data_IF_524044998007
#
_entry.id   IF_524044998007
#
_cell.length_a   1.000
_cell.length_b   1.000
_cell.length_c   1.000
_cell.angle_alpha   90.00
_cell.angle_beta   90.00
_cell.angle_gamma   90.00
#
_symmetry.space_group_name_H-M   'P 1'
#
loop_
_entity.id
_entity.type
_entity.pdbx_description
1 polymer ?
#
# COMPACT_ATOMS: atom_id res chain seq x y z
N UNK A 1 -4.76 -11.61 -18.26
CA UNK A 1 -4.17 -11.35 -16.78
C UNK A 1 -2.67 -11.01 -16.70
N UNK A 2 -2.04 -9.95 -16.66
CA UNK A 2 -0.81 -9.81 -17.23
C UNK A 2 -0.05 -9.66 -15.29
N UNK A 3 -0.90 -9.68 -14.24
CA UNK A 3 0.11 -9.54 -13.31
C UNK A 3 0.34 -10.70 -12.07
N UNK A 4 1.31 -11.44 -12.16
CA UNK A 4 1.89 -12.66 -11.49
C UNK A 4 1.20 -13.34 -10.49
N UNK A 5 0.71 -12.39 -9.59
CA UNK A 5 -0.05 -12.93 -8.43
C UNK A 5 -1.46 -13.76 -8.97
N UNK A 6 -2.21 -12.86 -10.07
CA UNK A 6 -3.49 -13.87 -10.33
C UNK A 6 -3.30 -15.30 -10.76
N UNK A 7 -1.82 -15.73 -11.28
CA UNK A 7 -1.73 -17.19 -11.13
C UNK A 7 -2.28 -17.89 -10.15
N UNK A 8 -2.02 -17.43 -9.09
CA UNK A 8 -2.41 -18.15 -7.84
C UNK A 8 -3.34 -17.53 -6.76
N UNK A 9 -3.40 -16.50 -6.89
CA UNK A 9 -4.82 -15.77 -6.12
C UNK A 9 -5.93 -15.14 -6.67
N UNK A 10 -6.73 -16.32 -7.45
CA UNK A 10 -6.95 -18.00 -7.33
C UNK A 10 -6.88 -18.16 -8.59
N UNK A 11 -5.96 -19.67 -8.83
CA UNK A 11 -6.45 -20.52 -10.08
C UNK A 11 -8.05 -20.67 -10.24
N UNK A 12 -7.98 -19.77 -11.66
CA UNK A 12 -10.01 -19.87 -12.43
C UNK A 12 -10.57 -18.28 -11.68
N UNK A 13 -9.85 -17.93 -10.85
CA UNK A 13 -10.79 -16.29 -9.90
C UNK A 13 -9.88 -15.88 -9.37
N UNK A 14 -9.50 -14.96 -10.58
CA UNK A 14 -8.53 -13.84 -9.98
C UNK A 14 -9.05 -13.05 -9.50
N UNK A 15 -8.57 -12.62 -8.07
CA UNK A 15 -8.77 -11.45 -6.89
C UNK A 15 -7.09 -10.83 -6.43
N UNK A 16 -7.50 -10.02 -6.46
CA UNK A 16 -6.02 -8.32 -6.26
C UNK A 16 -6.25 -9.39 -4.40
N UNK A 17 -4.34 -10.12 -4.10
CA UNK A 17 -4.42 -10.04 -2.46
C UNK A 17 -4.57 -8.38 -1.51
N UNK A 18 -5.40 -8.84 -0.80
CA UNK A 18 -5.57 -7.64 -0.06
C UNK A 18 -4.59 -6.93 0.61
N UNK A 19 -2.86 -8.01 1.25
CA UNK A 19 -1.72 -7.70 1.33
C UNK A 19 -0.99 -6.54 0.39
N UNK A 20 -1.40 -6.66 -0.76
CA UNK A 20 -1.08 -6.00 -1.83
C UNK A 20 -1.52 -4.56 -2.44
N UNK A 21 -2.66 -4.65 -1.79
CA UNK A 21 -3.56 -3.49 -1.93
C UNK A 21 -2.62 -2.64 -0.58
N UNK A 22 -2.08 -3.13 0.40
CA UNK A 22 -1.82 -2.12 1.63
C UNK A 22 -0.24 -2.09 1.35
N UNK A 23 0.47 -2.62 0.77
CA UNK A 23 1.86 -2.55 0.23
C UNK A 23 1.95 -1.55 -0.98
N UNK A 24 0.85 -1.33 -1.49
CA UNK A 24 0.60 -0.18 -2.32
C UNK A 24 0.23 0.84 -1.97
N UNK A 25 -0.78 1.18 -0.98
CA UNK A 25 -0.48 2.29 -0.17
C UNK A 25 0.20 2.66 0.40
N UNK A 26 1.20 1.91 1.19
CA UNK A 26 2.45 1.61 2.24
C UNK A 26 3.54 2.37 1.04
N UNK A 27 3.53 2.32 -0.34
CA UNK A 27 4.73 2.89 -1.53
C UNK A 27 4.18 3.69 -1.88
N UNK A 28 3.02 4.70 -1.64
CA UNK A 28 2.70 5.79 -2.17
C UNK A 28 2.62 6.56 -0.86
N UNK A 29 2.70 6.35 0.45
CA UNK A 29 3.27 6.78 1.88
C UNK A 29 4.59 6.91 1.59
N UNK A 30 4.87 6.18 0.61
CA UNK A 30 6.79 6.21 0.94
C UNK A 30 6.84 7.67 0.09
N UNK A 31 6.12 7.95 -0.98
CA UNK A 31 6.20 8.73 -2.06
C UNK A 31 6.33 10.24 -1.22
N UNK A 32 5.37 10.23 -0.79
CA UNK A 32 5.28 10.97 0.79
C UNK A 32 6.54 11.52 1.38
N UNK A 33 6.93 10.62 1.83
CA UNK A 33 8.38 10.66 2.70
C UNK A 33 9.13 10.99 1.98
N UNK A 34 9.61 11.01 0.82
CA UNK A 34 10.57 11.49 0.07
C UNK A 34 11.07 12.89 -0.42
N UNK A 35 9.74 13.56 -0.15
CA UNK A 35 9.36 15.32 -0.23
C UNK A 35 9.73 15.36 0.75
N UNK A 36 10.38 15.05 1.85
CA UNK A 36 10.69 15.72 3.67
C UNK A 36 12.05 15.73 3.22
N UNK A 37 12.64 16.95 4.06
CA UNK A 37 14.30 17.00 3.62
C UNK A 37 14.89 15.32 4.32
N UNK A 38 16.48 15.30 3.90
CA UNK A 38 17.34 14.54 4.22
C UNK A 38 16.63 12.72 3.95
N UNK A 39 15.02 12.72 3.24
CA UNK A 39 14.89 11.24 2.92
C UNK A 39 15.52 10.32 1.73
N UNK A 40 16.65 11.26 0.94
CA UNK A 40 16.85 10.66 -0.37
C UNK A 40 17.72 9.98 0.23
N UNK A 41 17.71 8.27 -0.82
CA UNK A 41 18.67 6.85 -0.80
C UNK A 41 18.05 6.41 0.43
N UNK A 42 17.07 6.37 1.45
CA UNK A 42 16.70 6.12 2.85
C UNK A 42 15.61 4.99 2.37
N UNK A 43 15.95 3.82 2.49
CA UNK A 43 14.82 2.82 2.92
C UNK A 43 13.92 2.85 4.38
N UNK A 44 12.67 3.04 3.21
CA UNK A 44 11.95 2.67 4.30
C UNK A 44 10.59 1.43 4.81
N UNK A 45 10.93 0.81 6.37
CA UNK A 45 10.05 0.09 6.41
C UNK A 45 8.58 0.17 6.88
N UNK A 46 7.86 -1.25 6.39
CA UNK A 46 6.77 -0.54 6.47
C UNK A 46 6.96 -1.79 8.02
N UNK A 47 6.24 -0.64 9.53
CA UNK A 47 6.37 -1.00 10.85
C UNK A 47 5.20 -1.52 11.42
N UNK A 48 4.30 -1.36 10.51
CA UNK A 48 3.02 -1.84 11.23
C UNK A 48 1.64 -1.12 10.63
N UNK A 49 0.44 -1.62 11.13
CA UNK A 49 -1.10 -1.31 10.61
C UNK A 49 -1.74 -1.07 11.18
N UNK A 50 -2.93 -0.24 11.10
CA UNK A 50 -4.31 -0.22 12.14
C UNK A 50 -5.58 -0.17 11.50
N UNK A 51 -6.20 -0.50 12.02
CA UNK A 51 -7.82 -0.68 11.44
C UNK A 51 -8.05 -0.61 10.10
N UNK A 52 -7.29 -1.91 9.29
CA UNK A 52 -7.69 -2.24 7.70
C UNK A 52 -8.63 -3.00 7.71
N UNK A 53 -9.58 -2.20 6.52
CA UNK A 53 -10.52 -3.30 6.43
C UNK A 53 -11.06 -3.16 5.06
N UNK A 54 -11.23 -4.34 4.34
CA UNK A 54 -11.29 -4.66 2.86
C UNK A 54 -12.80 -4.95 3.02
N UNK A 55 -13.50 -4.23 2.09
CA UNK A 55 -15.21 -3.78 1.72
C UNK A 55 -15.47 -4.61 0.98
N UNK A 56 -14.99 -5.07 -0.21
CA UNK A 56 -14.87 -5.58 -1.63
C UNK A 56 -13.70 -6.47 -2.24
N UNK A 57 -14.17 -7.45 -2.71
CA UNK A 57 -12.64 -7.75 -3.79
C UNK A 57 -12.41 -7.19 -5.04
N UNK A 58 -11.24 -6.62 -5.20
CA UNK A 58 -10.65 -5.93 -6.57
C UNK A 58 -10.49 -7.08 -7.39
N UNK A 59 -10.29 -7.17 -8.62
CA UNK A 59 -10.73 -7.98 -9.88
C UNK A 59 -9.54 -7.31 -10.89
N UNK A 60 -9.21 -8.32 -11.78
CA UNK A 60 -8.81 -7.03 -12.65
C UNK A 60 -9.43 -6.25 -13.85
N UNK A 61 -8.77 -5.56 -14.37
CA UNK A 61 -9.43 -4.50 -14.75
C UNK A 61 -10.30 -3.31 -13.95
N UNK A 62 -10.41 -3.31 -12.53
CA UNK A 62 -10.19 -2.40 -11.42
C UNK A 62 -9.32 -1.20 -11.47
N UNK A 63 -9.59 0.23 -11.41
CA UNK A 63 -8.89 1.21 -10.96
C UNK A 63 -8.80 1.18 -9.31
N UNK A 64 -7.27 1.22 -8.61
CA UNK A 64 -7.72 1.32 -7.68
C UNK A 64 -7.03 3.06 -7.55
N UNK A 65 -8.13 4.02 -6.72
CA UNK A 65 -7.35 5.46 -6.24
C UNK A 65 -7.33 4.85 -5.14
N UNK A 66 -5.69 5.66 -4.96
CA UNK A 66 -5.16 5.13 -3.44
C UNK A 66 -5.35 6.39 -2.87
N UNK A 67 -5.22 7.19 -1.91
CA UNK A 67 -5.24 8.56 -0.92
C UNK A 67 -4.15 8.25 -0.05
N UNK A 68 -3.56 8.91 0.21
CA UNK A 68 -2.66 8.83 1.08
C UNK A 68 -2.71 10.02 2.26
N UNK A 69 -2.66 10.01 3.45
CA UNK A 69 -2.41 11.59 4.69
C UNK A 69 -1.20 11.40 5.35
N UNK A 70 -0.33 12.19 5.29
CA UNK A 70 0.58 12.08 6.33
C UNK A 70 -0.01 12.82 7.43
N UNK A 71 -0.41 12.34 9.01
CA UNK A 71 -0.63 12.58 10.09
C UNK A 71 0.34 12.93 10.62
N UNK A 72 1.51 12.51 11.02
CA UNK A 72 2.43 12.91 11.95
C UNK A 72 3.80 12.36 11.51
N UNK A 73 5.30 12.69 11.54
CA UNK A 73 6.60 12.17 11.41
C UNK A 73 7.17 12.40 13.24
N UNK A 74 7.29 11.02 13.94
CA UNK A 74 7.91 10.91 15.34
C UNK A 74 8.72 10.05 15.39
N UNK A 75 10.17 10.63 15.49
CA UNK A 75 11.55 9.85 15.74
C UNK A 75 11.67 9.30 14.81
N UNK A 76 11.30 9.65 13.66
CA UNK A 76 11.30 8.40 12.27
C UNK A 76 10.54 7.35 12.23
N UNK A 77 9.78 7.26 12.33
CA UNK A 77 7.85 6.70 12.85
C UNK A 77 6.80 7.40 11.94
N UNK A 78 6.32 7.02 10.93
CA UNK A 78 5.15 7.66 10.65
C UNK A 78 3.77 6.21 10.89
N UNK A 79 2.73 7.54 10.96
CA UNK A 79 1.20 6.76 11.04
C UNK A 79 0.62 7.00 10.22
N UNK A 80 -0.17 6.30 9.17
CA UNK A 80 -0.74 6.17 8.50
C UNK A 80 -2.33 5.83 8.87
N UNK A 81 -3.25 6.71 9.08
CA UNK A 81 -4.40 6.20 9.24
C UNK A 81 -5.38 6.92 8.69
N UNK A 82 -5.75 6.10 7.09
CA UNK A 82 -7.64 6.26 6.43
C UNK A 82 -7.95 5.26 5.78
#
# INVERSE_FOLDING_TARGET
INEPHFQGHFPGRPIMPGVLIVEAMAQVGGIVLTQLPDMEGKLFLFAGIDKVRFRRPVVPGDQLIMRVQLLSVKRRRFAYIE
#
